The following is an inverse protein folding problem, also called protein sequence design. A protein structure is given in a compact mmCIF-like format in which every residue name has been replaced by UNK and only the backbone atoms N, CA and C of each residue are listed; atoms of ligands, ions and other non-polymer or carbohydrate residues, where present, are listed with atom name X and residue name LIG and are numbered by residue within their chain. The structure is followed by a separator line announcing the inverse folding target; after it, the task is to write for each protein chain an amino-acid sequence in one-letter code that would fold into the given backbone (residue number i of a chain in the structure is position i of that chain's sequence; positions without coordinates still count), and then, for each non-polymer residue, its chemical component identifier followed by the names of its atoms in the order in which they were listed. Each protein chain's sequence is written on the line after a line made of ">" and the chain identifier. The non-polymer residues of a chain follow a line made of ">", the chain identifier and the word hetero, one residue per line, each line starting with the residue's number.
data_IF_657103390784
#
_entry.id   IF_657103390784
#
_cell.length_a   1.000
_cell.length_b   1.000
_cell.length_c   1.000
_cell.angle_alpha   90.00
_cell.angle_beta   90.00
_cell.angle_gamma   90.00
#
_symmetry.space_group_name_H-M   'P 1'
#
loop_
_entity.id
_entity.type
_entity.pdbx_description
1 polymer ?
#
# COMPACT_ATOMS: atom_id res chain seq x y z
N UNK A 1 -18.93 14.17 -27.29
CA UNK A 1 -18.21 12.90 -26.02
C UNK A 1 -18.26 13.78 -24.69
N UNK A 2 -19.72 13.64 -23.92
CA UNK A 2 -19.81 13.48 -22.43
C UNK A 2 -18.70 13.47 -21.66
N UNK A 3 -17.56 14.26 -21.06
CA UNK A 3 -16.87 13.57 -20.45
C UNK A 3 -17.03 13.59 -18.82
N UNK A 4 -18.17 13.38 -18.76
CA UNK A 4 -19.03 13.12 -17.50
C UNK A 4 -19.88 12.12 -17.74
N UNK A 5 -20.48 10.84 -17.74
CA UNK A 5 -21.62 9.97 -17.68
C UNK A 5 -22.48 10.57 -16.73
N UNK A 6 -23.73 10.10 -17.70
CA UNK A 6 -25.22 10.89 -16.08
C UNK A 6 -25.42 10.25 -15.19
N UNK A 7 -25.60 10.70 -14.33
CA UNK A 7 -25.70 10.20 -12.72
C UNK A 7 -27.05 9.98 -12.81
N UNK A 8 -26.91 8.09 -12.83
CA UNK A 8 -27.98 7.35 -12.65
C UNK A 8 -27.58 6.61 -11.44
N UNK A 9 -28.56 6.77 -10.27
CA UNK A 9 -28.34 6.14 -8.90
C UNK A 9 -28.78 4.28 -8.85
N UNK A 10 -29.75 4.05 -9.70
CA UNK A 10 -29.75 2.53 -9.72
C UNK A 10 -28.41 1.58 -10.62
N UNK A 11 -27.91 2.18 -11.70
CA UNK A 11 -27.13 1.83 -12.03
C UNK A 11 -25.41 1.74 -11.47
N UNK A 12 -25.68 2.97 -10.69
CA UNK A 12 -24.25 2.71 -9.86
C UNK A 12 -24.62 1.74 -8.51
N UNK A 13 -25.62 2.06 -7.64
CA UNK A 13 -25.83 1.34 -6.59
C UNK A 13 -26.39 0.34 -6.35
N UNK A 14 -27.57 -0.14 -7.59
CA UNK A 14 -28.49 -1.46 -7.29
C UNK A 14 -27.49 -2.54 -8.61
N UNK A 15 -27.12 -1.45 -9.84
CA UNK A 15 -26.55 -2.74 -10.58
C UNK A 15 -25.46 -3.53 -10.56
N UNK A 16 -24.94 -3.21 -9.37
CA UNK A 16 -23.41 -4.06 -9.19
C UNK A 16 -23.83 -5.32 -7.90
N UNK A 17 -24.88 -5.25 -7.59
CA UNK A 17 -25.83 -6.17 -6.11
C UNK A 17 -26.88 -7.04 -7.06
N UNK A 18 -27.11 -6.84 -7.94
CA UNK A 18 -28.38 -7.21 -9.13
C UNK A 18 -28.47 -8.88 -8.98
N UNK A 19 -27.68 -9.34 -9.49
CA UNK A 19 -27.62 -10.53 -9.38
C UNK A 19 -26.43 -11.48 -8.08
N UNK A 20 -26.48 -13.23 -7.91
CA UNK A 20 -25.97 -13.63 -6.85
C UNK A 20 -23.85 -13.56 -7.48
N UNK A 21 -23.84 -13.80 -8.74
CA UNK A 21 -22.70 -13.65 -9.23
C UNK A 21 -22.16 -12.18 -9.65
N UNK A 22 -23.01 -11.26 -9.34
CA UNK A 22 -22.30 -10.26 -9.44
C UNK A 22 -21.99 -9.63 -8.38
N UNK A 23 -22.15 -10.57 -7.03
CA UNK A 23 -22.27 -10.12 -5.42
C UNK A 23 -20.99 -10.66 -5.12
N UNK A 24 -20.98 -11.84 -5.99
CA UNK A 24 -19.76 -12.91 -5.44
C UNK A 24 -17.97 -12.20 -6.01
N UNK A 25 -17.93 -11.40 -7.19
CA UNK A 25 -17.71 -10.69 -8.21
C UNK A 25 -17.06 -9.49 -7.65
N UNK A 26 -18.15 -8.69 -7.09
CA UNK A 26 -17.80 -7.22 -7.27
C UNK A 26 -17.70 -7.81 -4.78
N UNK A 27 -17.89 -8.47 -4.28
CA UNK A 27 -17.85 -9.03 -3.00
C UNK A 27 -16.15 -9.15 -3.08
N UNK A 28 -15.82 -9.90 -3.60
CA UNK A 28 -14.02 -10.00 -3.67
C UNK A 28 -13.48 -8.87 -4.10
N UNK A 29 -13.24 -7.70 -5.02
CA UNK A 29 -12.71 -6.62 -5.17
C UNK A 29 -12.76 -5.98 -4.17
N UNK A 30 -14.11 -5.56 -2.89
CA UNK A 30 -14.13 -4.93 -2.06
C UNK A 30 -13.54 -5.48 -0.98
N UNK A 31 -13.59 -6.28 -1.05
CA UNK A 31 -13.08 -7.19 -0.04
C UNK A 31 -11.02 -7.15 0.20
N UNK A 32 -10.86 -7.32 -1.23
CA UNK A 32 -9.47 -6.91 -1.77
C UNK A 32 -8.65 -5.62 -0.94
N UNK A 33 -9.77 -4.45 -1.79
CA UNK A 33 -9.69 -3.15 -1.40
C UNK A 33 -9.65 -2.93 0.04
N UNK A 34 -10.65 -3.51 1.25
CA UNK A 34 -10.64 -3.28 2.22
C UNK A 34 -9.19 -3.95 2.90
N UNK A 35 -8.73 -4.97 2.26
CA UNK A 35 -7.81 -5.56 3.03
C UNK A 35 -6.08 -4.86 2.59
N UNK A 36 -6.06 -4.27 1.67
CA UNK A 36 -4.98 -3.45 1.14
C UNK A 36 -4.63 -2.34 2.00
N UNK A 37 -6.09 -1.62 2.09
CA UNK A 37 -6.21 -0.24 2.74
C UNK A 37 -6.08 -0.01 4.26
N UNK A 38 -6.54 -1.82 4.91
CA UNK A 38 -6.16 -1.65 6.09
C UNK A 38 -4.54 -2.33 6.31
N UNK A 39 -3.91 -3.09 5.45
CA UNK A 39 -2.54 -3.51 5.63
C UNK A 39 -1.65 -2.23 5.63
N UNK A 40 -1.74 -1.58 4.33
CA UNK A 40 -1.24 0.50 4.41
C UNK A 40 -1.58 0.96 5.34
N UNK A 41 -2.66 1.24 5.78
CA UNK A 41 -2.77 2.07 6.79
C UNK A 41 -2.71 1.55 8.16
N UNK A 42 -2.42 0.33 8.60
CA UNK A 42 -1.25 -0.10 9.78
C UNK A 42 0.26 0.70 9.67
N UNK A 43 1.23 -0.23 8.57
CA UNK A 43 2.06 0.03 8.56
C UNK A 43 2.18 1.26 8.04
N UNK A 44 1.41 2.03 7.43
CA UNK A 44 2.00 3.90 7.25
C UNK A 44 1.65 4.59 8.21
N UNK A 45 0.72 4.36 9.46
CA UNK A 45 0.68 4.74 10.10
C UNK A 45 1.62 5.32 10.68
N UNK A 46 2.75 4.25 10.93
CA UNK A 46 4.10 3.89 11.73
C UNK A 46 5.06 4.89 11.10
N UNK A 47 5.00 4.97 9.36
CA UNK A 47 5.73 5.43 8.27
C UNK A 47 5.80 6.67 8.53
N UNK A 48 4.37 7.10 8.77
CA UNK A 48 3.99 8.71 8.79
C UNK A 48 4.32 9.67 9.71
N UNK A 49 4.69 9.09 11.10
CA UNK A 49 5.03 9.58 12.34
C UNK A 49 6.44 9.49 12.26
N UNK A 50 7.47 8.37 11.32
CA UNK A 50 8.89 8.58 11.65
C UNK A 50 9.11 9.70 10.38
N UNK A 51 8.16 10.31 9.88
CA UNK A 51 8.45 11.18 8.31
C UNK A 51 9.45 10.36 8.03
N UNK A 52 9.09 9.38 7.79
CA UNK A 52 9.27 8.48 6.32
C UNK A 52 8.43 8.08 5.23
N UNK A 53 7.40 9.04 4.92
CA UNK A 53 6.07 9.25 4.02
C UNK A 53 6.64 8.61 2.78
N UNK A 54 7.89 9.04 2.04
CA UNK A 54 8.01 8.68 0.60
C UNK A 54 8.52 6.93 0.64
N UNK A 55 8.95 6.35 1.66
CA UNK A 55 9.85 4.87 1.71
C UNK A 55 8.75 3.68 0.99
N UNK A 56 7.25 4.20 1.26
CA UNK A 56 6.49 3.08 0.44
C UNK A 56 6.66 3.40 -1.39
N UNK A 57 7.04 4.57 -1.78
CA UNK A 57 7.01 4.44 -2.95
C UNK A 57 8.44 4.67 -3.36
N UNK A 58 9.67 4.64 -2.52
CA UNK A 58 11.29 3.61 -3.07
C UNK A 58 10.94 2.44 -2.65
N UNK A 59 10.04 1.82 -2.49
CA UNK A 59 9.93 0.08 -2.10
C UNK A 59 8.93 -0.17 -3.42
N UNK A 60 7.83 0.46 -4.19
CA UNK A 60 7.22 -0.06 -4.70
C UNK A 60 8.11 0.20 -6.32
N UNK A 61 8.74 1.24 -6.56
CA UNK A 61 9.90 1.16 -7.29
C UNK A 61 11.28 0.21 -7.56
N UNK A 62 11.41 -0.05 -6.28
CA UNK A 62 12.99 -0.64 -5.97
C UNK A 62 12.73 -2.28 -6.24
N UNK A 63 11.66 -2.52 -5.97
CA UNK A 63 11.12 -3.93 -6.48
C UNK A 63 11.19 -4.22 -7.71
N UNK A 64 11.22 -3.63 -8.95
CA UNK A 64 11.68 -4.10 -9.77
C UNK A 64 12.47 -4.41 -10.42
N UNK A 65 13.98 -4.79 -9.81
CA UNK A 65 14.86 -5.59 -10.20
C UNK A 65 14.70 -7.26 -10.16
N UNK A 66 13.76 -6.90 -8.86
CA UNK A 66 13.41 -8.43 -8.25
C UNK A 66 12.50 -9.10 -9.14
N UNK A 67 12.02 -8.64 -9.46
CA UNK A 67 10.71 -9.32 -10.59
C UNK A 67 11.62 -9.16 -11.85
N UNK A 68 12.04 -8.61 -12.77
CA UNK A 68 13.39 -8.60 -13.70
C UNK A 68 13.98 -10.36 -13.66
N UNK A 69 14.40 -10.18 -12.65
CA UNK A 69 15.90 -11.68 -12.31
C UNK A 69 14.59 -12.63 -12.07
N UNK A 70 13.19 -12.50 -10.99
CA UNK A 70 13.15 -13.81 -10.60
C UNK A 70 12.35 -14.40 -12.22
N UNK A 71 12.06 -13.57 -13.03
CA UNK A 71 11.39 -14.22 -14.34
C UNK A 71 12.45 -14.55 -15.27
N UNK A 72 13.60 -13.89 -14.96
CA UNK A 72 14.85 -14.27 -16.03
C UNK A 72 15.17 -16.07 -15.67
N UNK A 73 15.25 -16.53 -13.95
CA UNK A 73 15.84 -17.48 -13.26
C UNK A 73 14.78 -18.38 -13.86
N UNK A 74 13.66 -17.81 -13.46
CA UNK A 74 12.09 -18.78 -13.47
C UNK A 74 11.62 -18.78 -14.54
N UNK A 75 11.77 -18.63 -15.68
CA UNK A 75 11.27 -18.66 -17.04
C UNK A 75 10.16 -18.99 -17.31
N UNK A 76 9.20 -18.19 -16.15
CA UNK A 76 7.55 -18.28 -16.56
C UNK A 76 7.15 -17.07 -15.35
N UNK A 77 5.93 -16.56 -16.11
CA UNK A 77 5.51 -16.00 -14.81
C UNK A 77 4.86 -16.33 -13.58
N UNK A 78 5.45 -17.48 -13.08
CA UNK A 78 5.27 -17.97 -11.71
C UNK A 78 4.66 -17.23 -10.27
N UNK A 79 4.08 -16.55 -10.22
CA UNK A 79 3.39 -15.49 -9.16
C UNK A 79 4.34 -15.71 -7.91
N UNK A 80 4.74 -17.50 -7.60
CA UNK A 80 5.45 -17.68 -6.35
C UNK A 80 6.63 -16.65 -6.31
N UNK A 81 7.05 -17.48 -7.35
CA UNK A 81 8.80 -16.60 -7.80
C UNK A 81 8.87 -15.31 -7.99
N UNK A 82 8.26 -14.33 -8.88
CA UNK A 82 7.99 -13.09 -8.34
C UNK A 82 7.79 -12.24 -7.01
N UNK A 83 6.68 -13.27 -6.57
CA UNK A 83 6.18 -12.39 -5.38
C UNK A 83 7.81 -12.48 -4.30
N UNK A 84 8.28 -13.59 -4.92
CA UNK A 84 10.07 -13.52 -3.43
C UNK A 84 10.99 -13.19 -4.24
N UNK A 85 10.98 -12.59 -5.47
CA UNK A 85 12.04 -11.71 -6.10
C UNK A 85 11.69 -10.41 -5.96
N UNK A 86 10.53 -9.70 -5.34
CA UNK A 86 10.03 -8.89 -5.11
C UNK A 86 10.36 -8.39 -4.06
N UNK A 87 9.96 -9.51 -2.99
CA UNK A 87 10.63 -9.18 -1.75
C UNK A 87 11.97 -9.03 -1.26
N UNK A 88 12.76 -9.84 -1.77
CA UNK A 88 14.37 -10.01 -1.52
C UNK A 88 14.95 -8.57 -2.20
N UNK A 89 14.49 -8.01 -3.41
CA UNK A 89 14.78 -6.48 -4.30
C UNK A 89 14.50 -5.70 -3.16
N UNK A 90 13.05 -5.85 -2.29
CA UNK A 90 12.47 -4.60 -1.97
C UNK A 90 12.89 -4.62 -0.24
N UNK A 91 13.73 -5.69 0.59
CA UNK A 91 14.55 -5.73 1.38
C UNK A 91 15.91 -5.02 1.21
N UNK A 92 16.47 -5.58 0.17
CA UNK A 92 17.63 -5.05 -0.53
C UNK A 92 18.15 -3.61 -0.67
N UNK A 93 16.95 -3.19 -1.52
CA UNK A 93 16.34 -1.54 -1.66
C UNK A 93 16.52 -0.85 -0.23
N UNK A 94 15.55 -1.44 0.88
CA UNK A 94 15.61 -0.84 1.77
C UNK A 94 16.81 -1.02 2.88
N UNK A 95 17.69 -1.89 2.48
CA UNK A 95 18.75 -2.29 3.25
C UNK A 95 19.68 -1.19 2.67
N UNK A 96 20.48 -0.77 1.15
CA UNK A 96 21.11 -0.31 0.59
C UNK A 96 20.43 1.44 0.98
N UNK A 97 19.29 1.91 0.94
CA UNK A 97 18.74 3.41 1.38
C UNK A 97 19.43 2.98 3.30
N UNK A 98 19.12 2.47 4.01
CA UNK A 98 19.36 2.41 5.44
C UNK A 98 21.54 2.35 6.00
N UNK A 99 21.93 1.95 4.93
CA UNK A 99 23.40 1.73 4.80
C UNK A 99 23.88 2.70 4.38
N UNK A 100 23.45 3.25 2.88
CA UNK A 100 24.15 4.78 2.69
C UNK A 100 23.78 5.81 3.66
N UNK A 101 22.26 5.78 4.43
CA UNK A 101 22.18 6.91 5.19
C UNK A 101 22.60 6.51 6.21
N UNK A 102 23.32 5.83 6.67
CA UNK A 102 23.99 5.63 8.04
C UNK A 102 25.66 5.86 7.97
N UNK A 103 25.98 5.49 6.83
CA UNK A 103 27.78 5.42 6.62
C UNK A 103 28.01 6.32 5.64
N UNK A 104 26.95 7.57 5.03
CA UNK A 104 27.14 8.55 4.29
C UNK A 104 27.14 10.11 4.81
N UNK A 105 26.67 11.36 4.98
CA UNK A 105 26.46 12.70 5.68
C UNK A 105 24.83 12.88 4.52
N UNK A 106 24.70 12.01 3.79
CA UNK A 106 23.39 12.50 3.12
C UNK A 106 21.96 12.15 3.59
N UNK A 107 21.27 13.03 3.61
CA UNK A 107 19.80 13.02 4.67
C UNK A 107 19.26 11.79 3.96
N UNK A 108 18.09 11.09 4.95
CA UNK A 108 17.56 10.05 4.65
C UNK A 108 16.53 10.31 2.81
N UNK A 109 15.71 11.29 2.80
CA UNK A 109 15.12 11.30 1.65
C UNK A 109 16.33 11.78 0.23
N UNK A 110 17.36 12.01 0.32
CA UNK A 110 18.11 11.81 -0.62
C UNK A 110 18.85 10.61 -1.08
N UNK A 111 19.36 9.47 0.34
CA UNK A 111 19.24 8.66 0.01
C UNK A 111 18.24 7.49 -0.27
N UNK A 112 17.55 7.53 -0.15
CA UNK A 112 15.77 6.86 -0.68
C UNK A 112 16.05 7.13 -1.94
N UNK A 113 16.29 8.66 -2.45
CA UNK A 113 15.85 8.78 -4.07
C UNK A 113 16.93 8.29 -4.87
N UNK A 114 18.03 8.41 -4.38
CA UNK A 114 19.74 7.86 -5.11
C UNK A 114 19.35 6.05 -5.12
N UNK A 115 19.24 5.72 -4.16
CA UNK A 115 18.97 4.23 -4.48
C UNK A 115 17.79 3.52 -5.07
N UNK A 116 16.41 4.20 -4.87
CA UNK A 116 15.34 3.58 -5.91
C UNK A 116 15.63 3.84 -7.38
N UNK A 117 16.00 5.32 -7.89
CA UNK A 117 16.27 5.42 -9.13
C UNK A 117 17.41 5.06 -9.70
N UNK A 118 18.62 4.56 -8.96
CA UNK A 118 19.29 3.34 -9.52
C UNK A 118 19.06 1.73 -9.59
N UNK A 119 18.15 1.05 -8.36
CA UNK A 119 17.06 0.16 -8.60
C UNK A 119 16.07 0.00 -10.04
N UNK A 120 15.60 0.89 -9.99
CA UNK A 120 14.09 1.22 -11.06
C UNK A 120 14.86 1.55 -12.46
N UNK A 121 15.70 2.48 -12.34
CA UNK A 121 16.96 2.05 -13.63
C UNK A 121 17.60 0.96 -13.78
N UNK A 122 17.89 -0.02 -13.30
CA UNK A 122 18.66 -1.23 -12.95
C UNK A 122 17.65 -2.35 -13.90
N UNK A 123 16.22 -2.49 -13.01
CA UNK A 123 14.82 -3.47 -13.27
C UNK A 123 14.81 -3.05 -14.85
N UNK A 124 14.45 -1.66 -15.26
CA UNK A 124 13.97 -1.28 -16.66
C UNK A 124 15.08 -1.78 -17.59
N UNK A 125 16.82 -1.23 -17.37
CA UNK A 125 17.37 -2.05 -18.10
C UNK A 125 17.47 -3.48 -18.43
N UNK A 126 17.10 -3.81 -17.39
CA UNK A 126 16.99 -5.51 -17.14
C UNK A 126 15.99 -6.04 -18.25
N UNK A 127 14.59 -5.31 -17.96
CA UNK A 127 13.93 -5.87 -19.04
C UNK A 127 14.00 -5.54 -20.62
N UNK A 128 14.52 -4.22 -20.43
CA UNK A 128 14.97 -4.05 -22.25
C UNK A 128 15.48 -5.21 -22.42
N UNK A 129 17.03 -5.20 -21.92
CA UNK A 129 17.44 -6.71 -22.69
C UNK A 129 17.00 -8.06 -23.03
N UNK A 130 15.36 -8.31 -22.62
CA UNK A 130 14.94 -9.33 -22.48
C UNK A 130 13.74 -9.30 -23.35
N UNK A 131 13.82 -9.27 -24.59
CA UNK A 131 12.95 -8.83 -25.76
C UNK A 131 11.56 -9.96 -25.59
N UNK A 132 11.26 -10.92 -24.46
CA UNK A 132 11.02 -11.84 -24.10
C UNK A 132 9.62 -11.48 -23.04
N UNK A 133 9.81 -10.43 -22.26
CA UNK A 133 9.44 -9.76 -20.87
C UNK A 133 8.70 -9.19 -21.50
N UNK A 134 7.46 -9.64 -21.91
CA UNK A 134 6.01 -8.40 -22.45
C UNK A 134 5.55 -7.76 -20.52
N UNK A 135 6.41 -7.28 -20.03
CA UNK A 135 5.68 -6.69 -18.58
C UNK A 135 4.96 -4.98 -19.38
N UNK A 136 3.94 -5.09 -19.11
CA UNK A 136 2.71 -4.04 -19.33
C UNK A 136 3.52 -2.71 -18.68
N UNK A 137 4.39 -1.73 -18.57
CA UNK A 137 4.62 -0.66 -16.86
C UNK A 137 2.98 -0.22 -16.76
N UNK A 138 2.34 -0.04 -17.59
CA UNK A 138 0.79 0.24 -17.64
C UNK A 138 -0.09 -0.63 -16.40
N UNK A 139 0.02 -1.63 -16.40
CA UNK A 139 -0.90 -2.89 -15.56
C UNK A 139 -0.14 -2.54 -14.46
N UNK A 140 1.71 -2.50 -14.11
CA UNK A 140 2.16 -2.15 -12.92
C UNK A 140 1.63 -1.17 -11.89
N UNK A 141 1.45 0.01 -12.99
CA UNK A 141 1.15 1.25 -12.60
C UNK A 141 -0.20 1.38 -11.82
N UNK A 142 -1.16 1.09 -12.74
CA UNK A 142 -2.75 1.73 -12.51
C UNK A 142 -3.24 0.32 -11.81
N UNK A 143 -3.02 -0.95 -11.72
CA UNK A 143 -3.37 -2.47 -10.83
C UNK A 143 -4.55 -2.71 -11.79
N UNK A 144 -4.84 -4.04 -11.30
CA UNK A 144 -6.06 -4.32 -12.27
C UNK A 144 -7.18 -5.19 -11.07
N UNK A 145 -7.68 -4.24 -9.95
CA UNK A 145 -8.02 -4.83 -8.54
C UNK A 145 -9.53 -4.98 -9.06
N UNK A 146 -10.39 -5.05 -10.25
CA UNK A 146 -11.70 -5.52 -10.80
C UNK A 146 -10.93 -7.19 -11.07
N UNK A 147 -10.05 -7.61 -11.76
CA UNK A 147 -9.96 -8.49 -12.98
C UNK A 147 -9.41 -9.54 -11.43
N UNK A 148 -9.45 -9.28 -10.23
CA UNK A 148 -8.82 -10.31 -8.91
C UNK A 148 -9.46 -11.64 -9.28
N UNK A 149 -11.08 -11.52 -9.24
CA UNK A 149 -12.06 -12.59 -9.52
C UNK A 149 -11.54 -13.39 -10.65
N UNK A 150 -11.01 -13.26 -11.68
CA UNK A 150 -10.48 -13.74 -12.53
C UNK A 150 -9.18 -14.32 -12.93
N UNK A 151 -8.26 -13.97 -11.54
CA UNK A 151 -7.10 -14.68 -10.97
C UNK A 151 -6.97 -15.84 -10.77
N UNK A 152 -5.97 -16.81 -10.53
CA UNK A 152 -5.91 -17.86 -10.41
C UNK A 152 -6.22 -18.42 -9.03
N UNK A 153 -7.24 -19.60 -9.07
CA UNK A 153 -7.28 -20.14 -7.89
C UNK A 153 -7.03 -20.92 -7.17
N UNK A 154 -6.43 -20.66 -5.80
CA UNK A 154 -5.58 -21.85 -4.87
C UNK A 154 -6.34 -23.11 -5.55
N UNK A 155 -5.17 -23.96 -5.40
CA UNK A 155 -5.81 -25.36 -5.58
C UNK A 155 -4.56 -26.41 -4.17
N UNK A 156 -5.62 -26.64 -3.31
CA UNK A 156 -4.67 -27.64 -2.59
C UNK A 156 -5.87 -28.60 -2.21
N UNK A 157 -4.93 -29.62 -2.61
CA UNK A 157 -5.51 -31.17 -2.62
C UNK A 157 -6.96 -31.71 -3.48
N UNK A 158 -7.01 -30.59 -4.71
CA UNK A 158 -8.07 -30.74 -5.30
C UNK A 158 -9.36 -29.58 -4.77
N UNK A 159 -9.54 -28.92 -3.98
CA UNK A 159 -10.23 -28.11 -3.47
C UNK A 159 -9.97 -26.92 -3.66
N UNK A 160 -10.72 -26.33 -4.68
CA UNK A 160 -10.98 -24.77 -4.83
C UNK A 160 -11.32 -23.71 -3.85
N UNK A 161 -9.74 -23.20 -2.86
CA UNK A 161 -9.55 -22.46 -1.44
C UNK A 161 -10.17 -20.94 -2.26
N UNK A 162 -10.35 -20.19 -3.42
CA UNK A 162 -10.63 -19.15 -3.60
C UNK A 162 -9.00 -18.33 -4.15
N UNK A 163 -8.98 -17.11 -4.81
CA UNK A 163 -8.27 -16.74 -5.48
C UNK A 163 -6.98 -16.28 -4.44
N UNK A 164 -5.90 -16.43 -5.07
CA UNK A 164 -4.52 -16.77 -4.83
C UNK A 164 -4.05 -15.12 -4.50
N UNK A 165 -4.47 -13.97 -4.71
CA UNK A 165 -3.71 -12.96 -4.34
C UNK A 165 -4.86 -12.33 -2.98
N UNK A 166 -6.43 -13.09 -3.21
CA UNK A 166 -6.59 -12.59 -1.57
C UNK A 166 -6.21 -13.32 -0.77
N UNK A 167 -5.83 -14.42 -0.75
CA UNK A 167 -4.53 -15.48 0.50
C UNK A 167 -3.30 -14.77 0.38
N UNK A 168 -2.86 -14.37 -0.47
CA UNK A 168 -1.46 -13.15 -0.22
C UNK A 168 -1.61 -11.95 1.00
N UNK A 169 -2.46 -11.37 0.37
CA UNK A 169 -2.54 -10.42 0.95
C UNK A 169 -3.81 -9.96 2.09
N UNK A 170 -4.16 -11.53 2.58
CA UNK A 170 -4.77 -11.83 3.78
C UNK A 170 -3.50 -12.38 4.68
N UNK A 171 -2.98 -12.72 4.48
CA UNK A 171 -1.59 -13.37 5.31
C UNK A 171 -0.71 -12.08 5.26
N UNK A 172 -0.36 -11.99 4.71
CA UNK A 172 0.33 -9.89 4.93
C UNK A 172 -0.34 -9.23 5.99
N UNK A 173 -1.61 -8.99 5.75
CA UNK A 173 -2.35 -8.40 6.62
C UNK A 173 -2.53 -8.85 7.72
N UNK A 174 -2.67 -10.65 7.96
CA UNK A 174 -2.72 -11.00 9.56
C UNK A 174 -1.20 -10.79 10.17
N UNK A 175 -0.24 -11.12 9.55
CA UNK A 175 0.81 -11.02 9.95
C UNK A 175 1.40 -9.12 10.28
N UNK A 176 1.13 -8.59 9.78
CA UNK A 176 1.27 -7.67 9.64
C UNK A 176 0.31 -7.29 11.24
N UNK A 177 -0.66 -6.93 11.02
CA UNK A 177 -1.95 -7.08 12.59
C UNK A 177 -1.40 -7.65 13.83
N UNK A 178 -0.70 -9.17 13.51
CA UNK A 178 -0.24 -9.52 14.54
C UNK A 178 1.28 -9.00 15.14
N UNK A 179 1.88 -8.61 14.46
CA UNK A 179 3.15 -8.43 14.23
C UNK A 179 3.31 -6.63 14.64
N UNK A 180 2.24 -5.95 14.63
CA UNK A 180 2.14 -4.87 15.27
C UNK A 180 1.71 -4.54 16.63
N UNK A 181 0.77 -6.29 16.94
CA UNK A 181 -0.38 -6.22 18.20
C UNK A 181 0.71 -6.40 18.93
N UNK A 182 2.04 -7.70 18.63
CA UNK A 182 2.96 -8.44 19.35
C UNK A 182 4.36 -6.97 20.08
N UNK A 183 4.55 -6.72 18.82
CA UNK A 183 5.61 -5.57 18.81
C UNK A 183 4.72 -4.62 19.13
N UNK A 184 4.10 -4.06 19.54
CA UNK A 184 3.56 -1.98 19.71
C UNK A 184 3.98 -1.38 20.40
N UNK A 185 5.07 -2.06 21.91
CA UNK A 185 5.56 -1.36 22.84
C UNK A 185 6.72 -0.79 22.10
N UNK A 186 7.59 -1.56 21.65
CA UNK A 186 8.40 -1.40 20.95
C UNK A 186 8.59 -0.26 19.48
N UNK A 187 7.87 -0.50 18.91
CA UNK A 187 7.18 -0.09 17.63
C UNK A 187 6.90 1.84 18.04
N UNK A 188 5.79 1.64 19.10
CA UNK A 188 5.67 2.87 19.55
C UNK A 188 6.89 3.64 20.07
N UNK A 189 7.46 3.41 20.91
CA UNK A 189 8.94 3.85 21.74
C UNK A 189 9.88 4.04 20.89
N UNK A 190 10.04 3.54 19.67
CA UNK A 190 11.22 3.62 18.44
C UNK A 190 10.47 4.94 17.25
N UNK A 191 9.31 4.63 17.52
CA UNK A 191 8.98 5.70 16.40
C UNK A 191 8.88 7.44 17.01
N UNK A 192 8.63 7.22 18.32
CA UNK A 192 8.83 8.53 19.18
C UNK A 192 10.02 9.39 19.61
N UNK A 193 10.67 8.35 20.30
CA UNK A 193 11.99 8.49 20.65
C UNK A 193 13.12 7.00 20.42
N UNK A 194 14.25 7.23 19.75
CA UNK A 194 15.15 6.05 19.50
C UNK A 194 15.85 5.98 20.51
N UNK A 195 15.87 7.02 21.22
CA UNK A 195 17.37 7.38 22.32
C UNK A 195 16.72 6.99 23.33
N UNK A 196 15.35 7.49 24.10
CA UNK A 196 14.77 6.86 25.10
C UNK A 196 14.31 4.96 24.64
N UNK A 197 14.37 4.76 23.87
CA UNK A 197 14.28 3.19 22.72
C UNK A 197 15.64 2.18 23.45
N UNK A 198 16.48 3.02 22.88
CA UNK A 198 17.97 2.39 23.15
C UNK A 198 18.33 2.51 25.21
N UNK A 199 17.78 3.54 25.58
CA UNK A 199 18.53 3.09 26.97
C UNK A 199 17.15 2.40 27.74
N UNK A 200 15.75 2.05 27.61
CA UNK A 200 15.31 0.76 27.96
C UNK A 200 15.73 -0.67 27.55
N UNK A 201 16.81 -0.35 26.56
CA UNK A 201 17.08 -1.93 26.39
C UNK A 201 16.85 -2.29 24.83
N UNK A 202 15.66 -1.96 24.39
CA UNK A 202 14.90 -2.00 23.02
C UNK A 202 15.64 -2.20 22.27
N UNK A 203 15.75 -3.09 20.91
CA UNK A 203 16.77 -3.32 20.10
C UNK A 203 16.00 -2.23 18.51
N UNK A 204 16.34 -1.56 18.99
CA UNK A 204 16.17 -0.12 18.12
C UNK A 204 16.34 -0.51 16.25
N UNK A 205 17.35 -1.37 15.86
CA UNK A 205 17.36 -1.35 14.33
C UNK A 205 17.03 -2.75 14.18
N UNK A 206 16.42 -3.26 14.96
CA UNK A 206 15.61 -4.43 14.83
C UNK A 206 14.55 -4.35 14.63
N UNK A 207 13.93 -3.63 15.24
CA UNK A 207 12.63 -2.94 15.30
C UNK A 207 12.06 -1.95 13.87
N UNK A 208 13.31 -1.32 13.58
CA UNK A 208 13.09 -0.56 12.46
C UNK A 208 13.47 -2.00 11.50
N UNK A 209 14.20 -2.67 10.94
CA UNK A 209 14.04 -3.21 10.16
C UNK A 209 12.64 -4.31 9.98
N UNK A 210 12.12 -5.05 10.81
CA UNK A 210 10.72 -5.16 11.17
C UNK A 210 9.50 -4.67 10.90
N UNK A 211 9.87 -3.12 10.64
CA UNK A 211 9.11 -2.35 10.13
C UNK A 211 9.26 -2.22 8.51
N UNK A 212 10.17 -2.15 8.37
CA UNK A 212 10.63 -2.32 6.66
C UNK A 212 10.28 -3.80 6.40
N UNK A 213 10.41 -4.69 6.69
CA UNK A 213 10.07 -5.90 6.36
C UNK A 213 8.70 -5.64 6.63
N UNK A 214 7.93 -5.49 7.25
CA UNK A 214 6.27 -5.37 7.18
C UNK A 214 5.58 -4.50 5.84
N UNK A 215 6.61 -3.41 5.62
CA UNK A 215 6.62 -2.68 4.28
C UNK A 215 6.43 -2.80 3.41
N UNK A 216 8.05 -3.49 2.98
CA UNK A 216 8.16 -4.11 1.65
C UNK A 216 6.63 -5.37 1.16
N UNK A 217 7.19 -6.44 2.44
CA UNK A 217 5.77 -7.56 2.31
C UNK A 217 4.65 -6.90 2.33
N UNK A 218 3.76 -5.65 2.64
CA UNK A 218 2.68 -5.05 2.27
C UNK A 218 2.50 -4.53 1.05
N UNK A 219 3.63 -3.73 0.64
CA UNK A 219 3.73 -3.12 -1.09
C UNK A 219 3.62 -4.36 -2.46
N UNK A 220 4.61 -5.37 -1.68
CA UNK A 220 4.60 -6.17 -2.63
C UNK A 220 3.20 -6.99 -2.92
N UNK A 221 2.80 -7.55 -1.91
CA UNK A 221 1.30 -7.98 -1.86
C UNK A 221 0.50 -7.11 -2.27
N UNK A 222 0.20 -5.82 -2.01
CA UNK A 222 -0.66 -5.33 -2.76
C UNK A 222 -0.77 -4.64 -4.30
N UNK A 223 0.54 -4.38 -4.90
CA UNK A 223 0.97 -3.76 -5.95
C UNK A 223 0.43 -4.88 -6.84
N UNK A 224 0.39 -5.81 -6.73
CA UNK A 224 0.01 -7.15 -7.82
C UNK A 224 -1.32 -6.67 -8.28
N UNK A 225 -2.45 -6.48 -7.09
CA UNK A 225 -3.53 -6.41 -7.16
C UNK A 225 -4.18 -4.84 -6.94
N UNK A 226 -3.18 -3.83 -6.79
CA UNK A 226 -4.15 -2.22 -6.99
C UNK A 226 -3.17 -1.46 -7.40
N UNK A 227 -1.91 -1.68 -7.97
CA UNK A 227 -0.64 -1.10 -8.22
C UNK A 227 -0.03 -0.05 -7.32
N UNK A 228 1.01 0.42 -7.89
CA UNK A 228 2.19 1.18 -7.36
C UNK A 228 1.35 3.07 -7.14
N UNK A 229 0.37 3.24 -7.72
CA UNK A 229 -0.29 4.56 -7.60
C UNK A 229 -1.39 4.52 -6.06
N UNK A 230 -1.95 3.44 -5.98
CA UNK A 230 -2.93 3.34 -4.77
C UNK A 230 -2.45 2.88 -3.87
N UNK A 231 -0.85 1.71 -3.88
CA UNK A 231 -0.63 1.75 -2.74
C UNK A 231 0.37 2.83 -2.02
N UNK A 232 0.57 3.86 -2.87
CA UNK A 232 1.60 4.81 -2.27
C UNK A 232 0.37 5.60 -1.24
N UNK A 233 -0.46 5.36 -2.15
CA UNK A 233 -1.67 6.79 -1.66
C UNK A 233 -1.91 6.07 -0.19
N UNK A 234 -2.23 4.73 -0.07
CA UNK A 234 -2.96 4.32 1.19
C UNK A 234 -1.69 3.93 1.92
N UNK A 235 -0.57 4.02 1.88
CA UNK A 235 0.34 4.59 3.03
C UNK A 235 0.21 5.36 4.02
N UNK A 236 -0.31 6.84 2.79
CA UNK A 236 -0.15 8.03 3.16
C UNK A 236 -1.57 8.18 3.92
N UNK A 237 -2.92 8.49 3.25
CA UNK A 237 -4.15 8.81 2.83
C UNK A 237 -5.05 8.34 4.27
N UNK A 238 -4.96 7.00 4.86
CA UNK A 238 -5.28 6.79 5.93
C UNK A 238 -4.99 6.79 6.77
N UNK A 239 -3.82 7.33 7.20
CA UNK A 239 -3.11 7.44 8.60
C UNK A 239 -3.06 9.18 8.74
N UNK A 240 -2.97 9.78 7.83
CA UNK A 240 -2.81 11.40 8.02
C UNK A 240 -4.20 11.77 8.30
N UNK A 241 -5.31 11.29 7.25
CA UNK A 241 -6.43 12.04 7.62
C UNK A 241 -6.67 11.36 9.00
N UNK A 242 -7.04 10.62 9.60
CA UNK A 242 -6.88 9.88 10.85
C UNK A 242 -6.52 10.53 11.78
N UNK A 243 -5.04 11.18 12.06
CA UNK A 243 -4.25 11.96 12.30
C UNK A 243 -4.96 13.52 13.19
N UNK A 244 -5.55 13.78 11.43
CA UNK A 244 -6.25 15.19 12.19
C UNK A 244 -7.11 15.51 13.11
N UNK A 245 -8.38 13.88 13.47
CA UNK A 245 -8.74 14.14 14.24
C UNK A 245 -8.52 13.26 15.53
N UNK A 246 -7.41 12.51 15.66
CA UNK A 246 -7.19 11.48 16.16
C UNK A 246 -5.98 11.93 16.95
N UNK A 247 -5.54 11.71 18.26
CA UNK A 247 -4.02 12.46 18.79
C UNK A 247 -3.22 11.26 19.26
N UNK A 248 -4.55 10.20 19.82
CA UNK A 248 -2.95 8.82 19.83
C UNK A 248 -2.86 7.95 19.36
N UNK A 249 -2.04 7.70 18.77
CA UNK A 249 -1.09 6.26 17.86
C UNK A 249 -2.30 5.03 17.84
N UNK A 250 -2.77 4.44 19.23
CA UNK A 250 -4.03 3.11 19.35
C UNK A 250 -5.29 3.42 18.38
N UNK A 251 -5.38 5.15 18.78
CA UNK A 251 -6.65 5.64 18.04
C UNK A 251 -6.48 5.86 16.60
N UNK A 252 -5.66 6.20 15.74
CA UNK A 252 -5.18 6.44 14.61
C UNK A 252 -4.87 5.38 13.81
N UNK A 253 -4.23 3.91 14.32
CA UNK A 253 -4.56 2.81 13.91
C UNK A 253 -5.99 2.15 13.94
N UNK A 254 -6.87 2.55 14.90
CA UNK A 254 -8.31 2.06 14.62
C UNK A 254 -8.94 2.49 13.83
N UNK A 255 -8.88 4.10 13.52
CA UNK A 255 -9.35 4.65 12.46
C UNK A 255 -8.81 4.69 11.12
N UNK A 256 -7.83 4.40 11.26
CA UNK A 256 -7.77 3.26 9.72
C UNK A 256 -8.69 2.66 8.70
N UNK A 257 -9.13 1.99 9.81
CA UNK A 257 -10.25 0.68 9.56
C UNK A 257 -11.77 1.41 8.89
N UNK A 258 -12.45 2.40 9.20
CA UNK A 258 -13.40 3.07 8.82
C UNK A 258 -13.56 3.65 7.90
N UNK A 259 -11.90 4.54 7.61
CA UNK A 259 -11.45 5.21 6.33
C UNK A 259 -11.14 4.08 4.80
N UNK A 260 -10.63 3.20 5.56
CA UNK A 260 -10.53 1.89 4.35
C UNK A 260 -11.77 1.55 3.92
N UNK A 261 -13.14 1.42 4.83
CA UNK A 261 -14.28 1.03 4.24
C UNK A 261 -14.86 2.03 3.43
N UNK A 262 -14.56 3.54 3.80
CA UNK A 262 -15.22 5.05 2.87
C UNK A 262 -14.48 4.56 1.51
N UNK A 263 -12.87 4.75 1.98
CA UNK A 263 -12.38 4.52 0.57
C UNK A 263 -12.78 3.90 -0.42
N UNK A 264 -12.90 2.42 -0.12
CA UNK A 264 -13.01 1.51 -0.77
C UNK A 264 -14.47 1.70 -1.61
N UNK A 265 -15.25 1.37 -0.56
CA UNK A 265 -16.67 1.66 -0.97
C UNK A 265 -17.15 2.67 -1.66
N UNK A 266 -16.82 3.95 -1.70
CA UNK A 266 -16.88 5.08 -2.11
C UNK A 266 -15.75 5.14 -3.65
N UNK A 267 -14.58 4.84 -3.52
CA UNK A 267 -14.07 4.09 -5.17
C UNK A 267 -14.50 3.37 -6.01
N UNK A 268 -15.41 2.62 -5.28
CA UNK A 268 -16.04 1.54 -5.88
C UNK A 268 -16.69 1.70 -6.93
N UNK A 269 -18.01 2.84 -6.28
CA UNK A 269 -19.38 3.69 -6.89
C UNK A 269 -18.64 4.61 -7.82
N UNK A 270 -17.62 5.39 -7.29
CA UNK A 270 -17.11 6.35 -8.02
C UNK A 270 -16.72 5.78 -8.93
N UNK A 271 -16.11 4.51 -9.37
CA UNK A 271 -15.21 4.02 -10.53
C UNK A 271 -17.05 3.38 -11.72
N UNK A 272 -17.72 2.70 -10.65
CA UNK A 272 -18.94 2.29 -11.74
C UNK A 272 -19.57 3.54 -12.23
N UNK A 273 -19.91 5.00 -11.73
CA UNK A 273 -20.14 6.01 -12.50
C UNK A 273 -19.26 6.59 -13.17
N UNK A 274 -17.76 6.84 -13.14
CA UNK A 274 -17.20 7.53 -14.27
C UNK A 274 -16.49 6.02 -15.32
N UNK A 275 -16.63 4.87 -15.21
CA UNK A 275 -16.63 3.91 -16.08
C UNK A 275 -14.73 3.97 -15.96
N UNK A 276 -14.43 3.83 -14.70
CA UNK A 276 -12.99 4.40 -14.81
C UNK A 276 -12.36 3.10 -13.92
N UNK A 277 -11.03 3.13 -14.09
CA UNK A 277 -10.11 2.15 -12.82
C UNK A 277 -10.29 2.21 -11.35
N UNK A 278 -10.66 1.32 -10.84
CA UNK A 278 -11.08 1.55 -9.28
C UNK A 278 -10.27 1.88 -8.48
N UNK A 279 -9.06 1.43 -8.57
CA UNK A 279 -7.73 1.62 -8.40
C UNK A 279 -7.65 2.86 -8.23
N UNK A 280 -7.72 3.56 -9.16
CA UNK A 280 -7.50 5.15 -9.33
C UNK A 280 -8.82 5.85 -8.43
N UNK A 281 -9.70 5.21 -8.89
CA UNK A 281 -11.47 6.21 -7.73
C UNK A 281 -11.06 6.02 -6.26
N UNK A 282 -10.06 5.24 -5.84
CA UNK A 282 -10.35 4.94 -4.36
C UNK A 282 -9.32 5.76 -4.17
N UNK A 283 -7.92 5.84 -4.91
CA UNK A 283 -7.07 7.48 -4.65
C UNK A 283 -7.65 8.57 -4.45
N UNK A 284 -8.67 8.83 -5.64
CA UNK A 284 -9.68 9.96 -5.69
C UNK A 284 -10.40 10.42 -4.46
N UNK A 285 -11.16 9.30 -3.82
CA UNK A 285 -11.82 9.31 -2.64
C UNK A 285 -11.48 9.45 -1.50
N UNK A 286 -9.92 9.11 -1.42
CA UNK A 286 -8.92 9.48 -0.05
C UNK A 286 -8.62 10.70 -0.05
N UNK A 287 -8.39 11.34 -1.60
CA UNK A 287 -7.62 12.76 -1.54
C UNK A 287 -9.32 13.84 -1.05
N UNK A 288 -10.05 13.45 -2.10
CA UNK A 288 -11.09 14.34 -1.49
C UNK A 288 -11.80 14.30 -0.40
N UNK A 289 -11.48 13.07 0.80
CA UNK A 289 -12.16 12.74 2.19
C UNK A 289 -10.54 13.45 2.73
N UNK A 290 -9.69 13.39 2.16
CA UNK A 290 -8.41 14.44 3.08
C UNK A 290 -8.51 16.12 2.93
N UNK A 291 -8.87 16.09 2.04
CA UNK A 291 -9.07 17.53 1.67
C UNK A 291 -9.76 18.52 2.99
N UNK A 292 -10.94 17.92 3.30
CA UNK A 292 -12.14 18.75 4.46
C UNK A 292 -11.42 18.44 5.89
N UNK A 293 -10.47 17.25 5.79
CA UNK A 293 -9.84 16.30 6.86
C UNK A 293 -8.97 17.46 7.73
N UNK A 294 -8.04 18.04 6.07
CA UNK A 294 -6.78 18.87 6.94
C UNK A 294 -7.51 19.97 6.86
N UNK A 295 -8.21 20.91 6.01
CA UNK A 295 -9.07 22.14 6.63
C UNK A 295 -10.13 21.79 7.73
N UNK A 296 -10.65 20.93 8.18
CA UNK A 296 -11.68 21.07 9.42
C UNK A 296 -11.35 20.32 10.50
N UNK A 297 -9.91 19.91 10.53
CA UNK A 297 -9.50 18.59 11.83
C UNK A 297 -9.16 19.21 12.77
N UNK A 298 -9.42 19.09 13.87
CA UNK A 298 -9.17 20.07 15.48
C UNK A 298 -7.82 19.74 15.65
N UNK A 299 -6.59 18.83 15.23
CA UNK A 299 -5.64 18.54 15.69
C UNK A 299 -4.74 18.94 14.34
N UNK A 300 -4.16 20.71 14.21
CA UNK A 300 -3.38 20.92 13.34
C UNK A 300 -4.28 21.43 11.98
N UNK A 301 -5.32 21.20 11.65
CA UNK A 301 -6.05 21.88 10.81
C UNK A 301 -5.82 23.03 10.16
N UNK A 302 -6.30 23.85 8.82
CA UNK A 302 -5.53 25.13 8.55
C UNK A 302 -6.25 25.75 9.11
N UNK A 303 -7.70 25.81 9.49
CA UNK A 303 -8.91 26.61 9.72
C UNK A 303 -9.12 26.67 11.25
N UNK A 304 -8.43 25.45 12.39
CA UNK A 304 -8.44 25.71 13.60
C UNK A 304 -7.26 26.74 14.15
N UNK A 305 -5.64 26.36 13.17
CA UNK A 305 -4.44 27.19 13.60
C UNK A 305 -4.88 28.44 13.17
N UNK A 306 -5.39 29.39 12.16
CA UNK A 306 -5.64 30.32 11.83
C UNK A 306 -6.38 30.99 12.97
N UNK A 307 -7.67 29.94 13.73
CA UNK A 307 -8.45 30.71 14.48
C UNK A 307 -7.76 30.80 16.45
N UNK A 308 -6.13 30.73 16.42
CA UNK A 308 -5.69 30.34 17.67
C UNK A 308 -4.44 30.85 17.51
N UNK A 309 -4.58 31.74 16.18
CA UNK A 309 -3.53 32.32 15.97
C UNK A 309 -3.44 33.81 16.03
N UNK A 310 -4.71 34.01 16.77
CA UNK A 310 -5.19 36.02 16.58
C UNK A 310 -5.70 35.69 18.59
#
# INVERSE_FOLDING_TARGET
>A
MKLIPEFNFSKVFLEPWSSPDLIDWNGQIMLMGFMVCWTCGIVGSFIVIRRMALMGDAISHGILPGLAIAFIIGGSMGLGSMFFGACVAGLACNFCIEWLHTHTPLREDAAMGLVFTSFFAFGVTLISMNSHIHIDPGCLLYGEIGLIPLSEKWKVFDVEIGNRSLWAIGLVFCGVLIGTVLFYGPLLVTSFDSTLAKSMGIPVKATHMGLMLALALSTVASLEAVGVILVVALFVFPPVTAAFFLQRLPAILIGTFPLGIIYTWGGFHLAHWLDCSIAAAIAVVATLLFIPACLLGPNGGILWRLKFKT
#
